data_IF_169067694293
#
_entry.id   IF_169067694293
#
_cell.length_a   1.000
_cell.length_b   1.000
_cell.length_c   1.000
_cell.angle_alpha   90.00
_cell.angle_beta   90.00
_cell.angle_gamma   90.00
#
_symmetry.space_group_name_H-M   'P 1'
#
loop_
_entity.id
_entity.type
_entity.pdbx_description
1 polymer ?
#
# COMPACT_ATOMS: atom_id res chain seq x y z
N UNK A 1 2.83 23.78 -4.22
CA UNK A 1 4.78 23.31 -3.78
C UNK A 1 4.66 22.13 -2.96
N UNK A 2 5.23 21.20 -3.51
CA UNK A 2 5.80 19.82 -2.79
C UNK A 2 5.18 19.58 -1.48
N UNK A 3 5.03 20.53 -0.27
CA UNK A 3 4.61 20.24 0.97
C UNK A 3 3.46 21.06 0.69
N UNK A 4 2.29 20.05 1.07
CA UNK A 4 0.70 20.53 1.01
C UNK A 4 -0.02 20.90 1.96
N UNK A 5 -0.83 21.97 2.09
CA UNK A 5 -1.40 22.22 3.66
C UNK A 5 -2.70 21.39 3.48
N UNK A 6 -2.94 20.85 4.64
CA UNK A 6 -3.89 19.86 4.44
C UNK A 6 -5.43 20.50 4.69
N UNK A 7 -6.35 20.78 3.96
CA UNK A 7 -7.94 20.87 4.38
C UNK A 7 -8.60 19.47 4.75
N UNK A 8 -8.15 18.82 5.14
CA UNK A 8 -8.83 17.62 6.27
C UNK A 8 -8.68 17.83 7.40
N UNK A 9 -10.30 17.52 7.89
CA UNK A 9 -10.86 17.91 8.90
C UNK A 9 -11.59 17.05 9.22
N UNK A 10 -11.22 16.40 10.86
CA UNK A 10 -12.06 14.38 11.41
C UNK A 10 -13.07 15.43 11.88
N UNK A 11 -14.24 14.41 12.00
CA UNK A 11 -15.59 14.31 12.89
C UNK A 11 -14.80 14.62 14.50
N UNK A 12 -15.44 15.80 15.08
CA UNK A 12 -15.16 15.52 16.70
C UNK A 12 -15.44 14.96 17.30
N UNK A 13 -15.60 13.24 16.77
CA UNK A 13 -15.91 12.21 17.60
C UNK A 13 -14.73 11.18 17.40
N UNK A 14 -14.04 11.81 16.44
CA UNK A 14 -13.41 10.63 15.64
C UNK A 14 -11.84 11.36 16.34
N UNK A 15 -11.65 11.09 17.69
CA UNK A 15 -10.37 11.90 18.06
C UNK A 15 -9.69 11.18 18.42
N UNK A 16 -9.85 9.88 18.94
CA UNK A 16 -8.87 8.92 19.46
C UNK A 16 -8.50 8.06 18.15
N UNK A 17 -7.63 7.89 17.79
CA UNK A 17 -6.22 7.57 16.95
C UNK A 17 -6.23 6.06 16.19
N UNK A 18 -6.94 5.09 17.20
CA UNK A 18 -7.14 3.73 17.37
C UNK A 18 -8.69 3.64 16.46
N UNK A 19 -9.52 4.31 17.44
CA UNK A 19 -11.32 4.69 16.60
C UNK A 19 -10.73 4.92 15.14
N UNK A 20 -10.53 6.11 15.20
CA UNK A 20 -10.07 6.42 13.86
C UNK A 20 -9.48 5.50 12.54
N UNK A 21 -9.08 4.61 12.85
CA UNK A 21 -8.34 3.20 12.58
C UNK A 21 -9.14 2.22 12.46
N UNK A 22 -9.58 1.94 13.25
CA UNK A 22 -10.35 0.13 13.48
C UNK A 22 -12.03 0.42 13.16
N UNK A 23 -12.35 2.02 12.97
CA UNK A 23 -13.61 1.92 12.69
C UNK A 23 -14.45 1.63 11.31
N UNK A 24 -13.37 2.12 10.20
CA UNK A 24 -13.77 1.63 9.13
C UNK A 24 -13.11 0.19 8.77
N UNK A 25 -12.25 -0.67 9.66
CA UNK A 25 -12.28 -1.57 9.07
C UNK A 25 -13.30 -2.71 9.80
N UNK A 26 -13.87 -2.27 10.94
CA UNK A 26 -15.40 -2.55 10.99
C UNK A 26 -16.68 -2.74 10.73
N UNK A 27 -16.54 -1.33 10.50
CA UNK A 27 -18.19 -1.02 10.16
C UNK A 27 -18.47 -0.28 9.06
N UNK A 28 -17.43 0.37 7.96
CA UNK A 28 -17.85 0.73 6.96
C UNK A 28 -17.82 -0.49 5.87
N UNK A 29 -19.04 -0.32 5.33
CA UNK A 29 -19.40 -1.15 4.08
C UNK A 29 -19.25 -0.20 3.13
N UNK A 30 -18.62 -0.88 1.66
CA UNK A 30 -18.76 0.14 0.75
C UNK A 30 -19.30 -0.91 -0.48
N UNK A 31 -20.09 -0.20 -1.14
CA UNK A 31 -21.15 -1.56 -2.54
C UNK A 31 -20.58 -1.10 -3.59
N UNK A 32 -21.32 -1.99 -4.83
CA UNK A 32 -21.46 -1.77 -5.58
C UNK A 32 -20.15 -1.80 -6.97
N UNK A 33 -18.96 -2.04 -6.19
CA UNK A 33 -17.83 -2.17 -7.03
C UNK A 33 -17.92 -3.94 -7.23
N UNK A 34 -17.54 -4.19 -8.29
CA UNK A 34 -18.05 -5.73 -9.42
C UNK A 34 -16.22 -5.73 -9.78
N UNK A 35 -15.52 -6.49 -9.08
CA UNK A 35 -14.51 -7.48 -9.32
C UNK A 35 -14.64 -8.57 -10.29
N UNK A 36 -13.93 -8.63 -11.77
CA UNK A 36 -13.60 -9.43 -12.36
C UNK A 36 -12.36 -9.75 -12.26
N UNK A 37 -11.82 -11.25 -11.32
CA UNK A 37 -10.48 -11.91 -10.98
C UNK A 37 -9.82 -12.33 -12.59
N UNK A 38 -8.22 -11.91 -12.55
CA UNK A 38 -7.32 -12.10 -13.83
C UNK A 38 -6.56 -12.83 -12.65
N UNK A 39 -6.13 -14.31 -13.19
CA UNK A 39 -4.75 -14.85 -12.36
C UNK A 39 -3.73 -14.53 -13.35
N UNK A 40 -2.21 -13.70 -13.08
CA UNK A 40 -1.39 -13.97 -13.77
C UNK A 40 -0.17 -14.95 -13.26
N UNK A 41 0.16 -15.84 -14.33
CA UNK A 41 1.04 -16.88 -13.79
C UNK A 41 2.60 -15.82 -13.86
N UNK A 42 3.05 -16.21 -12.79
CA UNK A 42 4.72 -15.32 -12.33
C UNK A 42 6.26 -16.42 -12.88
N UNK A 43 6.92 -15.42 -13.35
CA UNK A 43 8.32 -16.34 -13.76
C UNK A 43 8.84 -17.40 -12.91
N UNK A 44 8.67 -17.13 -11.48
CA UNK A 44 8.79 -18.25 -10.45
C UNK A 44 7.65 -19.16 -10.40
N UNK A 45 7.15 -19.46 -11.02
CA UNK A 45 5.96 -20.24 -10.90
C UNK A 45 4.71 -19.95 -9.96
N UNK A 46 4.98 -19.13 -9.37
CA UNK A 46 3.61 -18.49 -8.81
C UNK A 46 2.83 -17.76 -9.66
N UNK A 47 1.71 -16.75 -8.48
CA UNK A 47 0.68 -16.35 -9.22
C UNK A 47 0.67 -15.21 -8.49
N UNK A 48 -0.13 -14.08 -8.92
CA UNK A 48 -0.85 -13.06 -8.54
C UNK A 48 -2.00 -12.99 -8.94
N UNK A 49 -3.28 -13.00 -8.32
CA UNK A 49 -4.40 -12.42 -8.93
C UNK A 49 -4.64 -11.00 -8.61
N UNK A 50 -5.47 -10.50 -10.02
CA UNK A 50 -5.71 -9.25 -9.90
C UNK A 50 -6.90 -9.03 -10.06
N UNK A 51 -7.92 -8.00 -9.43
CA UNK A 51 -8.87 -8.05 -9.25
C UNK A 51 -9.65 -6.84 -10.00
N UNK A 52 -10.27 -6.35 -11.48
CA UNK A 52 -10.73 -5.64 -12.45
C UNK A 52 -11.75 -5.01 -12.29
N UNK A 53 -11.68 -3.93 -11.76
CA UNK A 53 -13.21 -3.43 -12.11
C UNK A 53 -13.21 -2.31 -13.15
N UNK A 54 -14.09 -2.29 -14.02
CA UNK A 54 -13.72 -1.51 -15.63
C UNK A 54 -14.92 -0.45 -15.58
N UNK A 55 -14.18 0.58 -15.66
CA UNK A 55 -15.72 1.82 -16.39
C UNK A 55 -15.71 1.68 -17.71
N UNK A 56 -14.98 1.17 -18.07
CA UNK A 56 -14.61 1.21 -19.80
C UNK A 56 -13.91 2.93 -20.19
N UNK A 57 -12.99 2.95 -19.60
CA UNK A 57 -11.63 4.03 -19.37
C UNK A 57 -10.94 3.94 -20.10
N UNK A 58 -10.04 5.41 -20.90
CA UNK A 58 -8.63 4.85 -21.19
C UNK A 58 -7.58 4.73 -20.08
N UNK A 59 -7.84 5.37 -18.95
CA UNK A 59 -6.89 5.49 -18.03
C UNK A 59 -6.81 4.57 -16.79
N UNK A 60 -6.12 4.02 -16.56
CA UNK A 60 -5.80 2.71 -15.04
C UNK A 60 -5.52 3.37 -13.77
N UNK A 61 -6.10 2.70 -12.90
CA UNK A 61 -5.20 2.99 -11.75
C UNK A 61 -4.96 1.34 -10.81
N UNK A 62 -3.95 1.25 -10.18
CA UNK A 62 -3.30 0.37 -9.82
C UNK A 62 -3.74 0.57 -8.51
N UNK A 63 -4.49 -0.62 -7.50
CA UNK A 63 -4.96 -0.22 -6.09
C UNK A 63 -3.88 -1.64 -5.35
N UNK A 64 -2.92 -1.17 -4.35
CA UNK A 64 -2.36 -1.67 -3.48
C UNK A 64 -2.61 -1.52 -1.97
N UNK A 65 -2.93 -2.69 -1.87
CA UNK A 65 -3.31 -3.26 -0.18
C UNK A 65 -2.53 -3.07 0.95
N UNK A 66 -2.53 -2.85 2.18
CA UNK A 66 -1.88 -2.77 3.25
C UNK A 66 -1.15 -4.20 3.65
N UNK A 67 -0.70 -4.66 4.89
CA UNK A 67 -0.26 -5.43 5.45
C UNK A 67 -1.76 -6.52 5.73
N UNK A 68 -1.34 -7.80 5.48
CA UNK A 68 -2.68 -8.80 5.49
C UNK A 68 -3.97 -8.02 4.84
N UNK A 69 -4.08 -7.46 4.23
CA UNK A 69 -5.01 -6.68 3.14
C UNK A 69 -5.73 -7.94 2.22
N UNK A 70 -6.56 -7.24 1.19
CA UNK A 70 -6.68 -8.04 -0.14
C UNK A 70 -7.38 -6.56 -0.82
N UNK A 71 -7.91 -6.84 -1.73
CA UNK A 71 -8.87 -6.02 -2.88
C UNK A 71 -9.89 -5.93 -2.19
N UNK A 72 -10.54 -6.63 -1.34
CA UNK A 72 -11.84 -6.45 -0.73
C UNK A 72 -11.69 -5.69 1.11
N UNK A 73 -10.64 -4.90 0.86
CA UNK A 73 -10.55 -4.21 1.92
C UNK A 73 -11.39 -2.58 1.67
N UNK A 74 -11.69 -2.37 3.04
CA UNK A 74 -13.17 -1.28 2.62
C UNK A 74 -12.54 0.04 1.71
N UNK A 75 -11.34 0.33 2.29
CA UNK A 75 -10.47 1.77 1.26
C UNK A 75 -9.62 1.15 0.10
N UNK A 76 -10.03 0.46 -0.27
CA UNK A 76 -9.39 -0.23 -2.11
C UNK A 76 -10.96 -0.26 -2.56
N UNK A 77 -11.85 -0.94 -1.73
CA UNK A 77 -13.20 -0.65 -2.58
C UNK A 77 -13.99 0.59 -2.52
N UNK A 78 -13.72 1.60 -1.71
CA UNK A 78 -14.04 2.71 -1.45
C UNK A 78 -13.38 3.61 -2.95
N UNK A 79 -11.74 3.44 -2.96
CA UNK A 79 -11.12 3.92 -3.82
C UNK A 79 -11.77 3.37 -5.42
N UNK A 80 -11.87 2.04 -5.50
CA UNK A 80 -12.04 2.19 -6.68
C UNK A 80 -13.59 1.96 -6.87
N UNK A 81 -14.65 2.52 -6.47
CA UNK A 81 -15.64 2.99 -6.54
C UNK A 81 -15.70 4.18 -6.84
N UNK A 82 -14.92 5.50 -6.25
CA UNK A 82 -15.20 6.68 -6.75
C UNK A 82 -14.28 6.90 -8.29
N UNK A 83 -13.10 5.94 -8.16
CA UNK A 83 -12.44 5.67 -9.64
C UNK A 83 -13.48 5.39 -10.80
N UNK A 84 -14.28 4.37 -10.33
CA UNK A 84 -15.29 3.73 -11.34
C UNK A 84 -16.28 4.98 -12.04
N UNK A 85 -17.04 5.85 -10.97
CA UNK A 85 -18.02 6.61 -10.69
C UNK A 85 -17.41 7.98 -11.66
N UNK A 86 -16.22 8.12 -11.95
CA UNK A 86 -15.47 9.29 -12.27
C UNK A 86 -15.15 8.71 -13.89
N UNK A 87 -15.26 7.46 -14.32
CA UNK A 87 -14.91 6.73 -15.84
C UNK A 87 -13.21 6.19 -15.65
N UNK A 88 -12.71 5.71 -14.77
CA UNK A 88 -11.75 5.39 -14.64
C UNK A 88 -11.53 3.76 -14.17
N UNK A 89 -10.95 3.43 -14.98
CA UNK A 89 -10.61 1.71 -14.71
C UNK A 89 -9.48 1.56 -13.58
N UNK A 90 -10.09 0.34 -12.97
CA UNK A 90 -9.29 0.20 -11.31
C UNK A 90 -9.11 -1.59 -11.56
N UNK A 91 -7.60 -1.88 -11.21
CA UNK A 91 -7.16 -3.25 -10.80
C UNK A 91 -6.49 -3.21 -9.43
N UNK A 92 -6.91 -4.27 -8.94
CA UNK A 92 -6.09 -4.22 -7.17
C UNK A 92 -5.75 -5.63 -7.29
N UNK A 93 -4.26 -5.50 -7.50
CA UNK A 93 -3.35 -6.69 -6.42
C UNK A 93 -3.60 -7.08 -5.25
N UNK A 94 -3.95 -8.62 -5.92
CA UNK A 94 -3.83 -8.77 -4.32
C UNK A 94 -2.37 -9.76 -4.49
N UNK A 95 -1.55 -9.17 -2.81
CA UNK A 95 -0.43 -10.10 -2.80
C UNK A 95 -0.17 -11.39 -2.74
N UNK A 96 0.64 -12.21 -2.54
CA UNK A 96 0.72 -13.46 -2.48
C UNK A 96 0.29 -14.14 -1.31
N UNK A 97 -0.77 -15.04 -1.31
CA UNK A 97 -1.42 -15.35 -0.15
C UNK A 97 -2.44 -14.70 0.18
N UNK A 98 -3.50 -13.51 -0.49
CA UNK A 98 -4.12 -12.63 0.12
C UNK A 98 -5.47 -12.70 -1.00
N UNK A 99 -5.59 -13.12 -1.66
CA UNK A 99 -6.54 -13.60 -2.99
C UNK A 99 -7.63 -14.24 -2.08
N UNK A 100 -6.95 -14.78 -1.30
CA UNK A 100 -8.40 -15.94 -0.83
C UNK A 100 -7.75 -16.89 -0.85
N UNK A 101 -6.34 -17.62 -1.86
CA UNK A 101 -5.61 -18.81 -1.78
C UNK A 101 -4.07 -18.43 -1.56
N UNK A 102 -3.90 -19.45 -1.00
CA UNK A 102 -2.42 -19.09 -0.83
C UNK A 102 -1.51 -19.62 -1.84
N UNK A 103 -0.63 -18.57 -2.18
CA UNK A 103 0.59 -18.84 -3.11
C UNK A 103 1.19 -20.21 -3.48
N UNK A 104 1.76 -20.57 -4.05
CA UNK A 104 2.30 -22.22 -4.86
C UNK A 104 3.84 -22.85 -3.92
N UNK A 105 4.26 -21.21 -4.07
CA UNK A 105 5.70 -21.17 -3.36
C UNK A 105 5.81 -21.10 -1.68
N UNK A 106 6.79 -21.72 -1.11
CA UNK A 106 7.18 -21.05 0.51
C UNK A 106 6.86 -19.76 0.90
N UNK A 107 7.96 -18.83 -0.16
CA UNK A 107 7.59 -17.30 -0.25
C UNK A 107 6.12 -16.88 0.03
N UNK A 108 6.20 -15.47 0.82
CA UNK A 108 5.36 -14.60 1.28
C UNK A 108 5.45 -13.27 0.75
N UNK A 109 5.02 -12.11 0.38
CA UNK A 109 5.17 -11.20 0.09
C UNK A 109 5.87 -10.46 1.40
N UNK A 110 6.24 -9.13 1.03
CA UNK A 110 6.90 -8.25 2.52
C UNK A 110 7.17 -6.84 1.85
N UNK A 111 7.28 -6.16 2.80
CA UNK A 111 7.21 -4.26 2.78
C UNK A 111 7.81 -3.74 1.66
N UNK A 112 8.85 -4.71 1.00
CA UNK A 112 9.96 -4.20 0.29
C UNK A 112 9.83 -4.92 -1.20
N UNK A 113 8.83 -5.97 -1.10
CA UNK A 113 8.42 -6.61 -2.56
C UNK A 113 8.27 -5.84 -4.01
N UNK A 114 8.80 -5.31 -4.36
CA UNK A 114 8.97 -4.25 -5.56
C UNK A 114 8.75 -5.14 -6.77
N UNK A 115 9.60 -6.42 -6.99
CA UNK A 115 9.14 -7.89 -8.04
C UNK A 115 7.97 -7.55 -8.20
N UNK A 116 6.99 -8.08 -7.49
CA UNK A 116 5.56 -8.60 -8.14
C UNK A 116 4.95 -7.40 -8.65
N UNK A 117 5.28 -5.76 -7.85
CA UNK A 117 4.28 -4.87 -8.49
C UNK A 117 5.50 -4.61 -9.98
N UNK A 118 5.99 -4.50 -9.95
CA UNK A 118 7.41 -4.45 -11.39
C UNK A 118 6.90 -5.11 -12.62
N UNK A 119 6.62 -6.54 -12.26
CA UNK A 119 5.93 -7.55 -12.97
C UNK A 119 4.81 -7.02 -13.50
N UNK A 120 3.83 -7.01 -12.51
CA UNK A 120 2.22 -6.42 -12.95
C UNK A 120 1.93 -5.32 -13.72
N UNK A 121 2.86 -4.03 -13.30
CA UNK A 121 3.27 -2.98 -14.22
C UNK A 121 3.63 -3.37 -15.90
N UNK A 122 4.58 -3.82 -15.88
CA UNK A 122 5.21 -4.52 -16.72
C UNK A 122 4.33 -5.56 -18.05
N UNK A 123 3.76 -6.05 -17.25
CA UNK A 123 2.58 -6.56 -17.79
C UNK A 123 1.37 -6.46 -18.05
N UNK A 124 0.94 -5.18 -17.78
CA UNK A 124 -0.04 -3.93 -17.82
C UNK A 124 -0.07 -3.34 -19.10
N UNK A 125 1.67 -2.72 -19.24
CA UNK A 125 2.12 -2.03 -20.01
C UNK A 125 1.80 -2.89 -21.42
N UNK A 126 2.47 -3.89 -21.78
CA UNK A 126 2.43 -4.92 -22.61
C UNK A 126 1.62 -5.62 -23.27
N UNK A 127 0.02 -5.57 -22.24
CA UNK A 127 -0.71 -6.82 -22.80
C UNK A 127 -2.11 -5.26 -22.62
N UNK A 128 -2.27 -4.74 -22.31
CA UNK A 128 -3.34 -3.48 -22.55
C UNK A 128 -2.68 -2.22 -22.98
N UNK A 129 -4.46 -1.74 -23.77
CA UNK A 129 -4.35 -0.41 -24.00
C UNK A 129 -4.45 0.77 -23.71
N UNK A 130 -3.95 1.19 -22.26
CA UNK A 130 -4.77 2.44 -21.24
C UNK A 130 -3.54 3.10 -21.94
N UNK A 131 -3.90 4.81 -21.79
CA UNK A 131 -3.52 5.59 -21.96
C UNK A 131 -1.94 6.01 -20.92
N UNK A 132 -2.66 5.80 -19.54
CA UNK A 132 -2.23 6.63 -18.36
C UNK A 132 -2.31 4.87 -17.09
N UNK A 133 -1.37 4.48 -16.46
CA UNK A 133 -1.39 3.84 -15.55
C UNK A 133 -0.86 4.46 -14.13
N UNK A 134 -1.83 5.14 -13.04
CA UNK A 134 -1.53 5.59 -11.81
C UNK A 134 -1.40 4.70 -10.69
N UNK A 135 -0.79 4.75 -9.59
CA UNK A 135 -0.57 3.55 -9.04
C UNK A 135 -1.22 4.22 -7.48
N UNK A 136 -1.93 3.78 -6.56
CA UNK A 136 -2.85 3.88 -5.18
C UNK A 136 -2.31 2.89 -4.30
N UNK A 137 -1.24 2.95 -3.10
CA UNK A 137 -1.33 2.57 -2.40
C UNK A 137 -1.37 2.78 -0.68
N UNK A 138 -1.67 1.66 -0.23
CA UNK A 138 -2.11 2.17 1.35
C UNK A 138 -0.95 1.28 2.33
N UNK A 139 -0.35 1.82 3.78
CA UNK A 139 0.21 1.44 4.55
C UNK A 139 1.49 0.62 3.83
N UNK A 140 1.76 -1.16 3.96
CA UNK A 140 2.69 -1.60 3.54
C UNK A 140 2.69 -1.83 1.85
N UNK A 141 2.01 -1.32 1.04
CA UNK A 141 1.62 -1.40 -0.58
C UNK A 141 2.07 0.39 -1.03
N UNK A 142 1.52 1.33 0.14
CA UNK A 142 2.54 2.35 -0.16
C UNK A 142 3.57 2.65 0.00
N UNK A 143 4.87 1.93 0.23
CA UNK A 143 5.93 1.76 0.71
C UNK A 143 6.47 0.75 -0.41
N UNK A 144 6.27 -0.18 -1.03
CA UNK A 144 6.05 -1.19 -1.93
C UNK A 144 6.01 -0.16 -3.34
N UNK A 145 5.42 0.67 -3.43
CA UNK A 145 4.79 1.92 -4.61
C UNK A 145 5.66 2.60 -4.63
N UNK A 146 5.96 3.23 -3.39
CA UNK A 146 7.20 4.49 -3.28
C UNK A 146 8.59 3.96 -3.50
N UNK A 147 9.51 2.86 -3.15
CA UNK A 147 10.18 1.92 -3.62
C UNK A 147 10.33 1.88 -5.03
N UNK A 148 9.38 1.35 -5.49
CA UNK A 148 9.58 0.64 -6.74
C UNK A 148 9.20 2.31 -7.40
N UNK A 149 8.91 3.27 -7.01
CA UNK A 149 9.12 4.38 -8.16
C UNK A 149 10.50 5.07 -7.67
N UNK A 150 11.07 4.75 -6.83
CA UNK A 150 12.83 5.51 -6.60
C UNK A 150 13.66 4.37 -6.93
N UNK A 151 13.47 2.89 -7.17
CA UNK A 151 13.81 2.05 -8.24
C UNK A 151 13.96 2.10 -9.18
N UNK A 152 12.83 2.48 -9.88
CA UNK A 152 12.45 2.49 -11.77
C UNK A 152 12.70 3.70 -12.45
N UNK A 153 13.06 5.26 -11.17
CA UNK A 153 12.99 6.48 -11.80
C UNK A 153 14.06 6.62 -13.17
N UNK A 154 14.77 6.07 -13.07
CA UNK A 154 15.70 6.32 -14.64
C UNK A 154 14.96 4.91 -15.86
N UNK A 155 14.34 4.25 -15.42
CA UNK A 155 13.97 3.09 -16.43
C UNK A 155 12.41 3.09 -16.53
N UNK A 156 11.44 4.15 -15.83
CA UNK A 156 10.05 4.15 -16.19
C UNK A 156 9.38 4.10 -16.68
N UNK A 157 8.36 3.63 -17.34
CA UNK A 157 7.42 3.11 -18.46
C UNK A 157 6.86 4.34 -18.69
N UNK A 158 7.11 4.76 -20.04
CA UNK A 158 5.63 5.83 -20.18
C UNK A 158 4.65 5.81 -19.76
N UNK A 159 3.84 4.97 -19.57
CA UNK A 159 2.14 4.80 -19.01
C UNK A 159 2.39 5.58 -18.20
N UNK A 160 3.05 5.39 -16.96
CA UNK A 160 3.16 5.53 -15.73
C UNK A 160 3.40 7.26 -15.74
N UNK A 161 2.19 7.42 -14.87
CA UNK A 161 1.60 8.77 -14.86
C UNK A 161 1.72 9.16 -13.08
N UNK A 162 0.99 9.19 -12.56
CA UNK A 162 0.94 9.53 -10.66
C UNK A 162 1.00 8.23 -10.25
N UNK A 163 1.06 8.58 -8.37
CA UNK A 163 1.32 7.84 -7.74
C UNK A 163 0.44 8.54 -5.96
N UNK A 164 -0.30 7.68 -5.32
CA UNK A 164 -1.00 8.32 -4.55
C UNK A 164 -0.88 7.69 -3.07
N UNK A 165 -0.52 7.64 -1.91
CA UNK A 165 0.05 6.60 -1.14
C UNK A 165 -0.48 7.09 0.43
N UNK A 166 -1.38 6.33 0.93
CA UNK A 166 -1.57 7.19 2.28
C UNK A 166 -0.99 5.77 3.79
N UNK A 167 -0.89 6.43 4.66
CA UNK A 167 0.12 5.54 6.03
C UNK A 167 1.17 5.11 5.41
N UNK A 168 1.55 5.52 4.87
CA UNK A 168 3.41 4.68 4.26
C UNK A 168 4.10 4.63 5.14
N UNK A 169 4.49 3.60 5.83
CA UNK A 169 5.55 3.50 7.16
C UNK A 169 7.00 3.57 6.14
N UNK A 170 7.12 4.66 5.68
CA UNK A 170 8.28 5.25 4.95
C UNK A 170 9.89 5.17 6.29
N UNK A 171 9.46 5.39 7.32
CA UNK A 171 10.83 4.55 8.21
C UNK A 171 10.37 3.01 8.92
N UNK A 172 10.73 2.33 8.05
CA UNK A 172 10.11 1.08 8.34
C UNK A 172 10.80 0.45 9.55
N UNK A 173 11.48 0.54 10.17
CA UNK A 173 12.36 0.15 11.41
C UNK A 173 11.40 0.81 12.81
N UNK A 174 11.72 1.91 12.77
CA UNK A 174 10.87 2.84 13.44
C UNK A 174 9.50 2.40 13.44
N UNK A 175 8.72 2.16 12.39
CA UNK A 175 7.26 1.71 12.45
C UNK A 175 7.35 0.49 13.17
N UNK A 176 7.91 -0.56 12.92
CA UNK A 176 7.76 -1.80 13.43
C UNK A 176 8.18 -1.82 14.87
N UNK A 177 9.35 -1.00 15.42
CA UNK A 177 9.07 -0.64 16.90
C UNK A 177 7.90 0.37 17.38
N UNK A 178 7.02 0.99 16.47
CA UNK A 178 5.77 1.73 16.61
C UNK A 178 4.71 0.16 17.27
N UNK A 179 4.69 -0.45 16.13
CA UNK A 179 3.55 -1.66 16.17
C UNK A 179 3.80 -2.70 17.63
N UNK A 180 5.15 -2.62 17.73
CA UNK A 180 5.34 -3.31 19.18
C UNK A 180 5.43 -2.48 20.40
N UNK A 181 4.68 -1.64 20.27
CA UNK A 181 4.56 -0.82 21.55
C UNK A 181 3.17 -1.48 22.27
N UNK A 182 3.25 -1.21 23.71
CA UNK A 182 2.39 -1.89 24.22
C UNK A 182 0.99 -1.23 23.39
N UNK A 183 0.41 0.18 23.50
CA UNK A 183 -0.72 0.81 22.83
C UNK A 183 -1.47 -0.06 21.69
N UNK A 184 -0.60 -1.14 20.63
CA UNK A 184 -0.26 -1.17 19.44
C UNK A 184 -0.41 -2.91 19.62
N UNK A 185 -0.61 -3.43 20.81
CA UNK A 185 -1.04 -4.93 21.18
C UNK A 185 -1.96 -5.44 20.37
N UNK A 186 -3.16 -4.81 20.12
CA UNK A 186 -4.34 -5.26 19.41
C UNK A 186 -4.19 -5.24 17.91
N UNK A 187 -3.03 -4.47 16.77
CA UNK A 187 -2.59 -4.74 15.83
C UNK A 187 -2.03 -5.74 15.85
N UNK A 188 -0.74 -5.74 16.18
CA UNK A 188 0.41 -7.15 16.35
C UNK A 188 -0.06 -8.05 16.48
N UNK A 189 -1.21 -8.70 17.13
CA UNK A 189 -1.80 -9.76 17.47
C UNK A 189 -2.67 -10.11 16.16
N UNK A 190 -3.60 -9.04 15.92
CA UNK A 190 -4.21 -9.60 14.48
C UNK A 190 -2.99 -9.67 13.32
N UNK A 191 -2.24 -8.83 13.07
CA UNK A 191 -1.32 -9.47 11.69
C UNK A 191 -1.15 -10.40 11.95
N UNK A 192 -0.19 -10.69 13.34
CA UNK A 192 0.52 -12.35 13.66
C UNK A 192 -0.43 -12.97 13.30
N UNK A 193 -2.02 -13.40 13.92
CA UNK A 193 -2.59 -14.18 14.06
C UNK A 193 -2.62 -14.79 12.18
N UNK A 194 -3.05 -13.82 11.36
CA UNK A 194 -2.94 -14.19 10.14
C UNK A 194 -2.01 -14.76 9.59
N UNK A 195 -0.66 -14.01 9.75
CA UNK A 195 0.01 -14.28 9.45
C UNK A 195 0.84 -15.95 9.55
N UNK A 196 0.59 -16.15 10.82
CA UNK A 196 0.86 -17.70 11.68
C UNK A 196 0.10 -18.76 11.09
N UNK A 197 -1.56 -17.98 11.04
CA UNK A 197 -2.12 -19.15 10.33
C UNK A 197 -1.74 -19.36 8.87
N UNK A 198 -1.74 -18.76 8.48
CA UNK A 198 -0.71 -18.82 6.80
C UNK A 198 0.28 -20.17 6.97
N UNK A 199 1.08 -19.39 8.01
CA UNK A 199 2.42 -20.10 7.63
C UNK A 199 1.92 -22.13 7.94
N UNK A 200 1.04 -21.85 9.62
CA UNK A 200 0.84 -23.29 9.30
C UNK A 200 -0.07 -23.98 8.49
N UNK A 201 -0.54 -23.13 7.47
CA UNK A 201 -1.41 -23.71 6.46
C UNK A 201 -0.45 -24.47 5.12
N UNK A 202 1.28 -23.79 5.18
CA UNK A 202 2.42 -23.82 4.11
C UNK A 202 2.63 -25.13 4.78
N UNK A 203 3.33 -24.84 6.05
CA UNK A 203 3.58 -26.48 6.88
C UNK A 203 2.93 -27.33 6.40
N UNK A 204 1.61 -27.46 6.70
CA UNK A 204 0.85 -28.56 6.55
C UNK A 204 1.06 -29.31 5.11
N UNK A 205 1.03 -28.09 4.62
CA UNK A 205 1.50 -28.91 3.06
C UNK A 205 3.06 -28.89 2.19
N UNK A 206 3.46 -29.04 3.49
CA UNK A 206 5.19 -29.68 3.25
C UNK A 206 6.07 -28.43 2.22
N UNK A 207 5.63 -27.21 2.55
CA UNK A 207 6.62 -26.72 1.67
C UNK A 207 7.60 -26.26 2.42
N UNK A 208 7.79 -26.24 3.22
CA UNK A 208 9.19 -26.29 4.46
C UNK A 208 9.78 -27.33 5.16
N UNK A 209 9.68 -28.47 4.45
CA UNK A 209 10.32 -29.66 4.57
C UNK A 209 11.62 -29.73 4.32
N UNK A 210 11.93 -29.24 3.46
CA UNK A 210 13.73 -29.28 2.47
C UNK A 210 14.18 -27.34 2.93
N UNK A 211 12.93 -26.64 3.81
CA UNK A 211 13.67 -25.51 3.78
C UNK A 211 14.62 -25.68 5.44
N UNK A 212 16.12 -24.96 5.58
CA UNK A 212 16.44 -24.64 7.47
C UNK A 212 15.77 -24.00 8.01
N UNK A 213 14.18 -23.63 7.95
CA UNK A 213 13.54 -22.43 8.59
C UNK A 213 13.04 -23.25 10.23
N UNK A 214 13.29 -22.44 10.97
CA UNK A 214 12.36 -22.97 12.06
C UNK A 214 11.38 -22.39 12.27
N UNK A 215 10.23 -22.51 11.15
CA UNK A 215 8.38 -22.93 11.57
C UNK A 215 8.18 -22.87 12.46
N UNK A 216 8.09 -23.76 13.34
CA UNK A 216 7.68 -24.17 14.38
C UNK A 216 7.72 -22.97 15.92
N UNK A 217 9.34 -22.27 16.02
CA UNK A 217 9.67 -21.21 16.72
C UNK A 217 8.66 -19.88 16.32
N UNK A 218 8.68 -19.74 15.09
CA UNK A 218 7.88 -18.70 13.88
C UNK A 218 6.23 -18.60 14.57
N UNK A 219 5.74 -20.14 14.71
CA UNK A 219 4.19 -19.97 15.33
C UNK A 219 3.90 -19.59 16.92
N UNK A 220 5.09 -19.35 18.11
CA UNK A 220 5.32 -19.23 19.04
C UNK A 220 5.72 -17.23 19.36
N UNK A 221 6.28 -16.78 18.35
CA UNK A 221 6.32 -15.20 18.61
C UNK A 221 5.50 -14.20 18.81
N UNK A 222 5.60 -13.27 19.33
CA UNK A 222 4.62 -12.70 19.69
C UNK A 222 5.28 -10.90 19.44
N UNK A 223 6.35 -10.52 18.71
CA UNK A 223 6.75 -9.33 18.48
C UNK A 223 6.76 -9.96 16.38
N UNK A 224 7.12 -9.11 16.07
CA UNK A 224 7.48 -8.48 14.59
C UNK A 224 8.74 -9.08 14.37
N UNK A 225 9.60 -8.03 14.70
CA UNK A 225 11.17 -8.98 14.55
C UNK A 225 11.00 -9.81 14.93
N UNK A 226 10.84 -10.89 15.44
CA UNK A 226 11.33 -12.32 15.81
C UNK A 226 10.55 -13.21 14.39
N UNK A 227 9.29 -12.60 14.25
CA UNK A 227 8.86 -13.06 12.77
C UNK A 227 9.42 -12.91 11.76
N UNK A 228 10.44 -11.46 11.99
CA UNK A 228 10.85 -10.77 10.53
C UNK A 228 12.15 -11.65 10.54
N UNK A 229 13.39 -12.26 11.68
CA UNK A 229 14.53 -12.90 11.76
C UNK A 229 13.85 -14.50 11.21
N UNK A 230 12.63 -15.14 11.79
CA UNK A 230 12.47 -16.93 11.68
C UNK A 230 11.96 -16.94 10.36
N UNK A 231 11.34 -16.11 9.74
CA UNK A 231 10.45 -15.99 8.47
C UNK A 231 10.72 -15.33 7.42
N UNK A 232 10.85 -13.79 7.84
CA UNK A 232 10.53 -12.89 6.24
C UNK A 232 12.03 -13.27 5.74
N UNK A 233 13.29 -12.13 6.66
CA UNK A 233 14.57 -12.59 6.23
C UNK A 233 15.04 -13.66 5.88
N UNK A 234 15.19 -15.16 6.04
CA UNK A 234 15.23 -16.26 5.32
C UNK A 234 14.78 -16.62 4.27
N UNK A 235 13.47 -16.11 4.00
CA UNK A 235 12.82 -16.41 2.63
C UNK A 235 13.14 -15.13 1.54
N UNK A 236 13.57 -14.56 1.92
CA UNK A 236 13.91 -13.08 1.02
C UNK A 236 15.02 -13.34 0.91
N UNK A 237 16.20 -13.43 1.10
CA UNK A 237 17.61 -13.63 1.58
C UNK A 237 18.28 -12.12 2.37
N UNK A 238 17.80 -11.94 3.39
CA UNK A 238 17.96 -10.80 4.44
C UNK A 238 18.58 -11.65 5.24
N UNK A 239 19.60 -10.74 5.71
CA UNK A 239 20.76 -11.55 7.09
C UNK A 239 19.45 -11.81 8.25
N UNK A 240 18.75 -10.97 8.64
CA UNK A 240 18.03 -10.20 9.93
C UNK A 240 17.15 -9.30 9.37
N UNK A 241 15.72 -9.24 10.61
CA UNK A 241 15.45 -8.37 10.41
C UNK A 241 15.82 -7.02 10.32
N UNK A 242 17.12 -6.09 10.64
CA UNK A 242 17.57 -4.84 10.55
C UNK A 242 18.10 -4.57 9.08
N UNK A 243 18.65 -6.26 8.43
CA UNK A 243 19.19 -5.65 7.26
C UNK A 243 17.44 -5.70 6.25
N UNK A 244 16.82 -6.63 6.81
CA UNK A 244 15.41 -6.38 5.84
C UNK A 244 14.88 -4.79 6.19
N UNK A 245 14.74 -4.25 7.50
CA UNK A 245 14.23 -3.10 7.65
C UNK A 245 15.05 -1.84 6.46
N UNK A 246 15.92 -1.98 6.63
CA UNK A 246 17.17 -1.13 5.83
C UNK A 246 16.53 -1.17 4.33
N UNK A 247 16.98 -2.25 3.83
CA UNK A 247 16.84 -2.49 2.13
C UNK A 247 15.34 -2.43 1.86
N UNK A 248 14.13 -2.78 2.64
CA UNK A 248 13.17 -2.76 2.36
C UNK A 248 12.14 -1.31 2.62
N UNK A 249 12.65 -0.16 3.45
CA UNK A 249 12.22 0.79 3.36
C UNK A 249 12.47 1.41 2.34
N UNK A 250 11.37 2.30 2.19
CA UNK A 250 11.04 3.54 0.92
C UNK A 250 12.05 4.41 1.00
N UNK A 251 12.40 4.64 2.24
CA UNK A 251 12.75 6.26 2.53
C UNK A 251 14.04 6.85 1.82
N UNK A 252 15.08 6.14 1.66
CA UNK A 252 16.33 6.36 0.68
C UNK A 252 15.64 6.16 -0.64
N UNK A 253 14.75 6.02 -1.64
CA UNK A 253 14.30 6.36 -2.73
C UNK A 253 13.71 7.25 -3.08
N UNK A 254 13.19 7.96 -2.10
CA UNK A 254 11.90 9.15 -2.69
C UNK A 254 12.51 10.33 -3.18
N UNK A 255 14.02 10.53 -2.82
CA UNK A 255 14.75 11.31 -3.37
C UNK A 255 14.64 11.28 -5.27
N UNK A 256 14.55 9.97 -5.60
CA UNK A 256 14.87 9.60 -7.02
C UNK A 256 13.46 9.22 -7.29
N UNK A 257 12.15 9.95 -6.61
CA UNK A 257 11.02 10.18 -8.11
C UNK A 257 11.05 10.98 -8.37
N UNK A 258 10.52 10.72 -9.83
CA UNK A 258 10.32 11.55 -10.93
C UNK A 258 8.93 11.70 -12.08
N UNK A 259 7.90 11.16 -10.89
CA UNK A 259 6.68 11.38 -11.20
C UNK A 259 5.92 12.14 -10.33
N UNK A 260 4.55 12.76 -10.69
CA UNK A 260 3.99 13.39 -9.43
C UNK A 260 3.66 12.12 -8.09
N UNK A 261 3.76 12.11 -7.47
CA UNK A 261 3.26 11.51 -6.36
C UNK A 261 2.96 12.42 -5.11
N UNK A 262 2.13 11.57 -4.33
CA UNK A 262 1.34 12.31 -3.24
C UNK A 262 1.31 11.05 -1.77
N UNK A 263 2.23 11.63 -0.99
CA UNK A 263 2.18 10.95 0.67
C UNK A 263 0.95 11.55 1.71
N UNK A 264 0.08 10.66 1.61
CA UNK A 264 -0.50 11.50 2.67
C UNK A 264 -0.10 10.62 3.97
N UNK A 265 -0.02 11.25 4.83
CA UNK A 265 0.07 10.28 6.55
C UNK A 265 -0.20 11.39 7.68
N UNK A 266 -1.13 10.99 8.50
CA UNK A 266 -1.62 11.38 9.89
C UNK A 266 -0.72 11.45 10.98
N UNK A 267 -0.71 13.11 11.31
CA UNK A 267 0.28 13.16 12.67
C UNK A 267 -0.17 11.78 13.89
N UNK A 268 -1.62 12.06 14.08
CA UNK A 268 -2.05 10.53 14.77
C UNK A 268 -2.35 9.43 14.89
N UNK A 269 -0.90 8.74 13.36
CA UNK A 269 -1.53 7.52 12.95
C UNK A 269 -0.64 6.44 14.44
N UNK A 270 -1.31 5.29 14.60
CA UNK A 270 -0.99 5.15 15.74
C UNK A 270 0.50 4.32 15.47
N UNK A 271 0.48 3.70 14.28
CA UNK A 271 1.42 2.94 13.55
C UNK A 271 2.61 3.80 12.63
N UNK A 272 2.45 4.66 12.63
CA UNK A 272 3.87 5.59 12.42
C UNK A 272 4.45 6.68 13.24
N UNK A 273 6.19 6.08 12.79
CA UNK A 273 7.23 7.18 14.28
C UNK A 273 7.12 8.68 13.08
N UNK A 274 8.11 9.10 13.81
CA UNK A 274 8.31 11.00 13.10
C UNK A 274 9.26 10.38 11.78
N UNK A 275 9.58 9.69 11.94
CA UNK A 275 10.33 9.02 10.27
C UNK A 275 9.77 8.95 9.22
N UNK A 276 8.12 8.94 9.67
CA UNK A 276 7.68 8.90 8.43
C UNK A 276 6.89 9.98 7.64
N UNK A 277 7.48 10.94 8.19
CA UNK A 277 7.38 12.56 7.48
C UNK A 277 8.28 13.22 7.21
N UNK A 278 8.86 12.59 6.10
CA UNK A 278 10.03 13.02 4.99
C UNK A 278 9.97 14.92 4.66
N UNK A 279 10.04 15.93 5.50
CA UNK A 279 9.50 16.77 4.84
C UNK A 279 11.03 17.83 4.21
N UNK A 280 11.76 17.64 4.42
CA UNK A 280 12.90 17.77 3.52
C UNK A 280 13.30 17.33 2.15
N UNK A 281 12.79 16.25 2.15
CA UNK A 281 12.91 15.15 0.96
C UNK A 281 11.72 16.02 0.19
N UNK A 282 10.67 16.16 0.63
CA UNK A 282 9.32 16.77 -0.35
C UNK A 282 9.96 18.10 -0.48
N UNK A 283 10.99 18.86 -0.02
CA UNK A 283 11.08 20.32 -0.05
C UNK A 283 12.37 20.31 -1.13
N UNK A 284 13.04 19.06 -1.48
CA UNK A 284 14.14 19.11 -1.86
C UNK A 284 13.60 18.47 -3.81
N UNK A 285 12.76 17.68 -3.58
CA UNK A 285 11.79 17.01 -4.80
C UNK A 285 10.61 17.54 -5.58
N UNK A 286 10.59 18.56 -6.68
CA UNK A 286 9.41 18.90 -6.93
C UNK A 286 8.44 17.98 -7.30
N UNK A 287 8.86 16.71 -7.68
CA UNK A 287 7.50 15.34 -8.25
C UNK A 287 6.98 14.74 -6.82
N UNK A 288 7.83 14.56 -5.69
CA UNK A 288 7.65 14.57 -4.44
C UNK A 288 6.56 15.54 -3.25
N UNK A 289 5.38 14.98 -3.22
CA UNK A 289 4.55 16.05 -2.37
C UNK A 289 4.06 15.17 -1.26
N UNK A 290 3.71 15.78 -0.01
CA UNK A 290 3.90 15.43 1.50
C UNK A 290 2.72 16.03 1.74
N UNK A 291 1.69 15.54 2.33
CA UNK A 291 0.50 16.46 2.71
C UNK A 291 0.35 15.28 4.26
N UNK A 292 0.21 16.54 5.39
CA UNK A 292 -0.09 15.73 6.71
C UNK A 292 -0.77 16.08 7.01
N UNK A 293 -1.99 15.19 7.83
CA UNK A 293 -2.91 15.83 8.49
C UNK A 293 -2.82 15.50 9.71
N UNK A 294 -3.48 16.32 10.44
CA UNK A 294 -3.39 16.55 12.13
C UNK A 294 -4.21 14.97 12.86
N UNK A 295 -5.49 14.74 12.19
CA UNK A 295 -6.16 13.61 12.36
C UNK A 295 -5.70 12.41 10.94
N UNK A 296 -6.25 11.25 11.24
CA UNK A 296 -6.84 10.17 10.00
C UNK A 296 -6.47 9.11 10.64
N UNK A 297 -5.53 8.67 11.82
CA UNK A 297 -5.32 7.83 12.28
C UNK A 297 -4.82 6.77 11.15
N UNK A 298 -4.46 5.46 11.11
CA UNK A 298 -3.88 5.03 10.19
C UNK A 298 -4.40 3.88 8.43
N UNK A 299 -5.49 4.12 8.83
CA UNK A 299 -6.68 3.70 7.80
C UNK A 299 -7.98 4.72 7.52
N UNK A 300 -8.24 5.70 8.57
CA UNK A 300 -9.33 6.16 9.08
C UNK A 300 -10.06 7.94 7.78
N UNK A 301 -9.21 8.08 7.59
CA UNK A 301 -9.80 9.50 6.70
C UNK A 301 -11.14 9.90 6.64
N UNK A 302 -11.77 9.58 7.29
CA UNK A 302 -13.25 9.97 7.58
C UNK A 302 -13.90 11.11 7.37
N UNK A 303 -14.98 11.77 6.28
CA UNK A 303 -14.98 12.95 6.47
C UNK A 303 -16.17 13.65 7.50
N UNK A 304 -15.63 14.89 7.94
CA UNK A 304 -16.67 15.57 8.95
C UNK A 304 -17.66 15.36 9.52
N UNK A 305 -18.95 15.95 7.85
CA UNK A 305 -20.13 15.20 7.62
C UNK A 305 -20.42 13.64 7.95
N UNK A 306 -19.83 12.87 9.04
CA UNK A 306 -20.67 11.12 8.87
C UNK A 306 -22.04 11.30 8.93
N UNK A 307 -22.49 11.97 9.48
CA UNK A 307 -23.96 11.51 9.59
C UNK A 307 -24.90 11.84 8.81
N UNK A 308 -24.21 12.65 7.26
CA UNK A 308 -24.58 12.52 6.01
C UNK A 308 -24.73 11.19 5.37
N UNK A 309 -25.79 10.85 5.03
CA UNK A 309 -25.86 9.40 4.93
C UNK A 309 -25.77 9.61 2.92
N UNK A 310 -25.68 11.05 2.68
CA UNK A 310 -25.60 11.13 0.98
C UNK A 310 -23.64 10.51 1.24
N UNK A 311 -23.39 10.86 1.83
CA UNK A 311 -21.36 10.75 1.74
C UNK A 311 -21.28 9.19 1.95
N UNK A 312 -20.95 8.80 0.70
CA UNK A 312 -21.18 7.43 0.20
C UNK A 312 -19.06 7.62 0.32
N UNK A 313 -18.56 8.70 0.12
CA UNK A 313 -17.04 8.64 -0.01
C UNK A 313 -16.10 9.17 1.28
N UNK A 314 -15.35 8.20 1.54
CA UNK A 314 -14.16 8.86 2.61
C UNK A 314 -13.64 10.26 1.96
N UNK A 315 -12.46 10.92 2.99
CA UNK A 315 -11.93 12.20 2.39
C UNK A 315 -10.99 11.61 1.54
N UNK A 316 -10.11 10.53 1.67
CA UNK A 316 -9.17 10.31 1.14
C UNK A 316 -9.28 10.02 0.03
N UNK A 317 -10.45 9.48 -1.00
CA UNK A 317 -10.84 8.74 -2.03
C UNK A 317 -11.23 10.25 -2.47
N UNK A 318 -11.97 11.31 -2.45
CA UNK A 318 -11.66 12.49 -3.13
C UNK A 318 -10.23 13.14 -3.09
N UNK A 319 -9.51 12.90 -2.21
CA UNK A 319 -7.91 13.77 -2.55
C UNK A 319 -7.29 13.23 -3.37
N UNK A 320 -7.54 11.72 -3.47
CA UNK A 320 -6.78 10.46 -4.61
C UNK A 320 -7.27 11.52 -5.75
N UNK A 321 -8.23 11.25 -5.97
CA UNK A 321 -8.99 11.51 -7.32
C UNK A 321 -8.91 13.53 -7.61
N UNK A 322 -9.00 13.97 -6.66
CA UNK A 322 -8.55 15.54 -7.19
C UNK A 322 -7.02 15.70 -7.41
N UNK A 323 -5.95 14.98 -6.72
CA UNK A 323 -4.49 14.80 -7.35
C UNK A 323 -4.60 13.92 -8.89
N UNK A 324 -5.09 13.03 -8.92
CA UNK A 324 -5.09 12.45 -10.36
C UNK A 324 -5.60 13.10 -11.30
N UNK A 325 -6.30 14.33 -11.01
CA UNK A 325 -6.75 15.33 -11.98
C UNK A 325 -6.22 16.60 -12.38
N UNK A 326 -5.10 16.74 -11.09
CA UNK A 326 -4.63 17.71 -10.69
C UNK A 326 -3.44 17.76 -12.28
N UNK A 327 -3.43 18.96 -12.82
CA UNK A 327 -2.14 19.03 -13.88
C UNK A 327 -0.94 19.31 -13.50
N UNK A 328 0.52 18.81 -13.91
CA UNK A 328 1.14 19.00 -13.36
C UNK A 328 2.21 19.68 -14.42
N UNK A 329 3.03 20.79 -14.05
CA UNK A 329 3.70 21.45 -15.10
C UNK A 329 5.33 21.34 -14.76
N UNK A 330 6.08 20.90 -14.92
CA UNK A 330 7.51 21.01 -14.24
C UNK A 330 8.31 21.24 -15.85
N UNK A 331 9.34 22.49 -14.85
CA UNK A 331 10.15 23.23 -16.02
C UNK A 331 11.37 21.89 -16.14
N UNK A 332 11.51 21.92 -17.76
CA UNK A 332 11.96 21.02 -18.52
C UNK A 332 11.77 19.69 -18.87
N UNK A 333 10.43 19.32 -18.74
CA UNK A 333 9.82 18.53 -19.20
C UNK A 333 9.24 18.68 -20.71
N UNK A 334 10.00 18.61 -21.57
CA UNK A 334 9.35 18.65 -23.53
C UNK A 334 8.11 18.23 -23.06
N UNK A 335 7.01 19.30 -23.59
CA UNK A 335 5.50 18.94 -23.93
C UNK A 335 5.59 17.68 -24.33
N UNK A 336 5.40 16.66 -24.20
CA UNK A 336 4.73 15.66 -24.76
C UNK A 336 2.73 16.14 -24.42
N UNK A 337 2.59 16.60 -25.80
CA UNK A 337 1.07 16.85 -26.11
C UNK A 337 0.31 15.80 -26.20
N UNK A 338 -0.72 15.40 -25.36
CA UNK A 338 -1.38 13.87 -25.60
C UNK A 338 -2.70 14.59 -26.16
#
# INVERSE_FOLDING_TARGET
MPLVESKYVSPWVFKNPHLHTLYPYFFRKVYGVKYVRQRLELPDGDFLDLDWSKACGKHLVLLAHGLEGSSKQPYVLGMAKILNEKGIDVVAINFRSCSGELNRLPRFYHIGDTEDLRFVAKWIEHNTSYKSLSLIGHSLGANIILKYLGEEADNRSLLLDKAITFSCPVDLKASCEKIGSAENVFYLRNFLHTMKAKLRHKINLGFFNELHIDCERALYVNDIQSWDDLITAPLHGFVDHEDYYEKASCRTYLCKIKIPCLLINALDDPLLSSGCFPREIARSNDFFHLETTTNGGHAGFIPANILNQNNEFYWSEWRALEFLQQKFFYAGAANIDH
#
